data_IF_448834006568
#
_entry.id   IF_448834006568
#
_cell.length_a   1.000
_cell.length_b   1.000
_cell.length_c   1.000
_cell.angle_alpha   90.00
_cell.angle_beta   90.00
_cell.angle_gamma   90.00
#
_symmetry.space_group_name_H-M   'P 1'
#
loop_
_entity.id
_entity.type
_entity.pdbx_description
1 polymer ?
#
# COMPACT_ATOMS: atom_id res chain seq x y z
N UNK A 1 -0.04 16.92 7.20
CA UNK A 1 1.22 15.67 7.10
C UNK A 1 0.91 14.70 6.00
N UNK A 2 1.36 13.76 5.95
CA UNK A 2 1.24 12.30 4.69
C UNK A 2 -0.16 12.10 5.69
N UNK A 3 -0.13 11.85 6.39
CA UNK A 3 -1.44 10.94 7.22
C UNK A 3 -2.99 11.84 6.86
N UNK A 4 -2.78 12.99 6.60
CA UNK A 4 -3.77 14.10 6.39
C UNK A 4 -4.07 14.05 4.88
N UNK A 5 -2.82 13.88 3.86
CA UNK A 5 -2.95 13.93 2.88
C UNK A 5 -3.51 12.58 2.30
N UNK A 6 -3.08 11.17 2.43
CA UNK A 6 -3.25 9.95 2.47
C UNK A 6 -5.23 10.07 2.57
N UNK A 7 -5.37 10.91 4.12
CA UNK A 7 -6.75 10.96 3.86
C UNK A 7 -7.71 11.49 3.16
N UNK A 8 -7.05 12.56 2.62
CA UNK A 8 -8.20 13.61 1.76
C UNK A 8 -7.79 12.93 0.07
N UNK A 9 -7.06 11.95 -0.18
CA UNK A 9 -6.94 11.41 -1.08
C UNK A 9 -7.63 9.85 -1.15
N UNK A 10 -7.57 9.38 0.05
CA UNK A 10 -8.60 8.33 -0.15
C UNK A 10 -10.30 8.48 0.21
N UNK A 11 -10.49 10.03 0.56
CA UNK A 11 -11.82 10.62 0.58
C UNK A 11 -12.46 10.99 -0.92
N UNK A 12 -11.39 11.46 -1.75
CA UNK A 12 -11.63 12.16 -2.84
C UNK A 12 -11.39 11.01 -3.89
N UNK A 13 -11.22 9.77 -3.76
CA UNK A 13 -10.69 8.78 -4.32
C UNK A 13 -9.36 8.94 -5.69
N UNK A 14 -8.86 9.58 -5.20
CA UNK A 14 -7.61 10.09 -5.88
C UNK A 14 -6.70 9.50 -5.81
N UNK A 15 -5.47 9.15 -7.24
CA UNK A 15 -4.64 8.35 -6.91
C UNK A 15 -3.01 8.81 -5.89
N UNK A 16 -2.12 8.07 -5.34
CA UNK A 16 -1.17 9.14 -4.48
C UNK A 16 0.65 8.44 -5.45
N UNK A 17 0.95 9.08 -5.46
CA UNK A 17 2.35 8.48 -5.57
C UNK A 17 3.18 8.28 -4.10
N UNK A 18 3.34 7.33 -4.01
CA UNK A 18 4.29 6.97 -2.47
C UNK A 18 5.64 7.01 -2.86
N UNK A 19 6.66 7.38 -2.03
CA UNK A 19 8.24 7.05 -1.86
C UNK A 19 8.21 6.72 -0.71
N UNK A 20 8.97 5.59 -0.83
CA UNK A 20 9.44 4.80 0.26
C UNK A 20 11.13 5.12 0.80
N UNK A 21 11.33 4.48 1.91
CA UNK A 21 12.39 4.47 2.55
C UNK A 21 14.09 3.72 1.87
N UNK A 22 13.33 2.86 0.91
CA UNK A 22 14.16 2.07 -0.36
C UNK A 22 14.24 2.72 -1.17
N UNK A 23 13.94 4.21 -1.42
CA UNK A 23 13.40 5.25 -2.77
C UNK A 23 12.94 4.63 -3.94
N UNK A 24 12.29 3.72 -3.40
CA UNK A 24 10.80 2.37 -4.45
C UNK A 24 10.13 3.87 -4.79
N UNK A 25 9.34 3.76 -5.93
CA UNK A 25 7.99 4.91 -5.62
C UNK A 25 6.73 3.74 -6.44
N UNK A 26 5.78 3.89 -5.94
CA UNK A 26 4.64 2.82 -6.04
C UNK A 26 3.67 4.13 -6.69
N UNK A 27 2.35 4.00 -7.48
CA UNK A 27 1.74 4.78 -7.89
C UNK A 27 0.15 3.78 -7.48
N UNK A 28 -0.21 4.45 -5.77
CA UNK A 28 -1.44 3.68 -5.74
C UNK A 28 -2.62 4.14 -5.67
N UNK A 29 -4.00 3.60 -5.49
CA UNK A 29 -5.04 3.78 -5.70
C UNK A 29 -5.05 3.54 -4.07
N UNK A 30 -5.21 4.36 -2.82
CA UNK A 30 -5.26 4.36 -1.70
C UNK A 30 -6.79 4.18 -1.16
N UNK A 31 -7.48 2.80 -0.70
CA UNK A 31 -8.42 2.71 -0.04
C UNK A 31 -8.68 3.02 1.18
N UNK A 32 -8.06 2.76 2.45
CA UNK A 32 -7.32 2.58 4.02
C UNK A 32 -6.55 3.04 4.53
N UNK A 33 -6.62 3.89 5.14
CA UNK A 33 -5.72 3.68 6.48
C UNK A 33 -6.22 2.51 7.70
N UNK A 34 -5.48 1.69 7.85
CA UNK A 34 -5.61 0.73 9.13
C UNK A 34 -4.62 0.66 10.10
N UNK A 35 -5.14 0.72 11.08
CA UNK A 35 -4.00 0.79 12.79
C UNK A 35 -4.29 -0.73 13.56
N UNK A 36 -2.85 -1.19 13.24
CA UNK A 36 -2.76 -2.51 13.80
C UNK A 36 -1.50 -2.55 14.62
N UNK A 37 -1.46 -3.00 15.94
CA UNK A 37 -0.28 -2.73 16.90
C UNK A 37 0.17 -1.62 17.50
N UNK A 38 -0.58 -1.00 17.44
CA UNK A 38 -0.01 0.46 17.14
C UNK A 38 0.51 1.43 16.24
N UNK A 39 0.92 0.45 14.91
CA UNK A 39 1.27 0.99 13.84
C UNK A 39 0.23 1.31 12.84
N UNK A 40 -0.01 2.26 11.75
CA UNK A 40 -0.38 2.67 10.68
C UNK A 40 -0.16 2.38 9.76
N UNK A 41 -0.87 1.75 8.97
CA UNK A 41 -1.06 1.05 7.48
C UNK A 41 -1.74 2.03 6.29
N UNK A 42 -1.24 2.09 5.44
CA UNK A 42 -2.18 2.08 4.09
C UNK A 42 -1.92 0.59 3.19
N UNK A 43 -3.65 0.83 3.18
CA UNK A 43 -3.81 -0.35 2.50
C UNK A 43 -4.51 -0.02 0.98
N UNK A 44 -4.57 -0.63 -0.21
CA UNK A 44 -5.05 -0.13 -1.49
C UNK A 44 -3.95 -1.09 -2.18
N UNK A 45 -4.20 -0.67 -3.59
CA UNK A 45 -3.67 -1.45 -4.58
C UNK A 45 -2.82 -0.88 -5.51
N UNK A 46 -2.22 -1.45 -6.33
CA UNK A 46 -1.38 -0.71 -7.51
C UNK A 46 -1.63 -1.85 -8.90
N UNK A 47 -1.66 -1.20 -10.17
CA UNK A 47 -1.18 -2.40 -11.30
C UNK A 47 -1.07 -3.88 -11.28
N UNK A 48 -0.16 -4.20 -10.05
CA UNK A 48 0.09 -5.10 -9.61
C UNK A 48 -0.51 -6.06 -8.60
N UNK A 49 -1.97 -5.54 -8.43
CA UNK A 49 -2.80 -5.86 -7.19
C UNK A 49 -2.59 -5.61 -5.40
N UNK A 50 -3.06 -5.91 -4.73
CA UNK A 50 -3.01 -5.19 -3.02
C UNK A 50 -1.67 -4.66 -2.90
N UNK A 51 -1.78 -3.58 -2.37
CA UNK A 51 -0.92 -2.87 -1.77
C UNK A 51 -0.86 -2.69 -0.55
N UNK A 52 0.11 -2.77 0.63
CA UNK A 52 0.34 -2.40 2.10
C UNK A 52 1.67 -2.07 2.70
N UNK A 53 1.58 -1.00 3.46
CA UNK A 53 2.68 -0.59 3.18
C UNK A 53 2.42 0.31 4.71
N UNK A 54 3.47 0.20 5.74
CA UNK A 54 3.35 0.82 6.84
C UNK A 54 4.14 2.56 6.67
N UNK A 55 3.00 3.44 7.37
CA UNK A 55 2.99 4.60 7.34
C UNK A 55 4.51 4.89 7.39
N UNK A 56 5.29 4.42 8.51
CA UNK A 56 6.62 4.76 8.80
C UNK A 56 7.56 4.41 8.00
N UNK A 57 7.54 3.99 6.78
CA UNK A 57 7.89 3.74 5.68
C UNK A 57 7.85 4.46 4.49
N UNK A 58 6.99 5.59 4.86
CA UNK A 58 6.67 6.38 3.82
C UNK A 58 7.86 7.49 3.83
N UNK A 59 7.89 8.25 2.87
CA UNK A 59 8.99 9.48 2.79
C UNK A 59 8.36 10.57 2.14
N UNK A 60 7.76 10.56 1.07
CA UNK A 60 6.85 11.30 0.58
C UNK A 60 5.71 10.72 0.16
N UNK A 61 3.90 11.33 -0.26
CA UNK A 61 3.19 11.35 -0.48
C UNK A 61 2.63 12.44 -1.47
N UNK A 62 2.78 12.27 -2.87
CA UNK A 62 2.50 13.39 -3.97
C UNK A 62 0.70 12.65 -3.86
N UNK A 63 -0.30 13.28 -3.93
CA UNK A 63 -1.07 13.69 -4.51
C UNK A 63 -1.95 13.44 -6.39
N UNK A 64 -2.26 12.87 -6.48
CA UNK A 64 -2.64 13.06 -8.35
C UNK A 64 -3.50 13.59 -8.91
N UNK A 65 -4.10 14.94 -8.59
CA UNK A 65 -5.19 15.29 -8.34
C UNK A 65 -5.87 14.88 -9.93
N UNK A 66 -5.61 14.72 -10.87
CA UNK A 66 -6.70 14.16 -12.11
C UNK A 66 -6.81 12.92 -12.15
N UNK A 67 -6.10 12.20 -11.31
CA UNK A 67 -6.65 10.98 -11.50
C UNK A 67 -7.03 10.03 -10.60
N UNK A 68 -8.73 9.85 -10.85
CA UNK A 68 -9.66 9.24 -9.80
C UNK A 68 -9.23 7.42 -10.07
N UNK A 69 -9.98 6.84 -9.32
CA UNK A 69 -10.12 5.65 -9.49
C UNK A 69 -11.60 5.14 -8.23
N UNK A 70 -12.00 3.81 -9.38
CA UNK A 70 -13.59 3.39 -8.43
C UNK A 70 -13.09 2.38 -7.62
N UNK A 71 -13.57 2.80 -6.50
CA UNK A 71 -13.29 1.94 -5.06
C UNK A 71 -13.97 -0.25 -6.05
N UNK A 72 -12.71 -0.62 -5.57
CA UNK A 72 -13.35 -1.80 -5.92
C UNK A 72 -14.00 -2.59 -4.28
N UNK A 73 -15.41 -2.97 -4.05
CA UNK A 73 -15.51 -3.26 -3.17
C UNK A 73 -14.98 -4.41 -2.38
N UNK A 74 -14.67 -5.53 -3.50
CA UNK A 74 -14.33 -6.64 -3.06
C UNK A 74 -13.03 -6.50 -2.41
N UNK A 75 -11.97 -5.95 -2.88
CA UNK A 75 -11.05 -5.09 -2.38
C UNK A 75 -10.80 -4.78 -0.26
N UNK A 76 -11.89 -3.79 -0.64
CA UNK A 76 -12.74 -3.26 0.49
C UNK A 76 -13.18 -4.62 1.61
N UNK A 77 -13.56 -5.73 1.39
CA UNK A 77 -13.86 -6.57 2.10
C UNK A 77 -12.88 -7.26 2.55
N UNK A 78 -11.91 -7.84 1.52
CA UNK A 78 -10.31 -8.67 2.14
C UNK A 78 -10.29 -7.41 3.14
N UNK A 79 -9.66 -6.48 2.98
CA UNK A 79 -8.85 -5.64 4.11
C UNK A 79 -9.57 -5.38 5.11
N UNK A 80 -10.63 -5.19 5.42
CA UNK A 80 -11.96 -5.53 6.72
C UNK A 80 -11.79 -6.93 7.43
N UNK A 81 -11.53 -7.98 6.94
CA UNK A 81 -11.20 -9.49 7.33
C UNK A 81 -10.35 -9.22 8.55
N UNK A 82 -10.66 -9.75 10.01
CA UNK A 82 -9.89 -10.24 10.83
C UNK A 82 -8.27 -10.75 10.56
N UNK A 83 -8.36 -11.69 9.90
CA UNK A 83 -6.94 -12.41 9.00
C UNK A 83 -6.16 -11.57 8.41
N UNK A 84 -6.92 -10.85 7.93
CA UNK A 84 -5.91 -9.35 7.12
C UNK A 84 -5.31 -8.54 8.19
N UNK A 85 -6.35 -8.22 9.06
CA UNK A 85 -5.14 -7.28 10.02
C UNK A 85 -4.36 -7.80 10.90
N UNK A 86 -4.81 -8.84 11.36
CA UNK A 86 -3.90 -10.06 12.73
C UNK A 86 -2.50 -10.24 11.64
N UNK A 87 -2.60 -10.31 9.60
CA UNK A 87 -0.95 -9.91 9.02
C UNK A 87 -0.49 -9.09 8.88
N UNK A 88 -1.27 -8.07 8.49
CA UNK A 88 -0.47 -6.72 8.51
C UNK A 88 0.82 -6.14 9.22
N UNK A 89 1.12 -6.55 10.53
CA UNK A 89 2.35 -6.72 11.11
C UNK A 89 4.08 -7.86 10.20
N UNK A 90 2.91 -8.70 9.59
CA UNK A 90 3.81 -9.65 8.70
C UNK A 90 4.36 -9.24 7.27
N UNK A 91 3.30 -8.01 7.35
CA UNK A 91 3.39 -7.92 5.34
C UNK A 91 4.47 -7.88 4.78
N UNK A 92 5.57 -7.36 5.55
CA UNK A 92 6.80 -7.21 4.93
C UNK A 92 7.47 -8.63 4.71
N UNK A 93 7.40 -9.31 5.50
CA UNK A 93 8.07 -11.00 5.58
C UNK A 93 7.27 -11.66 4.15
N UNK A 94 5.92 -11.75 4.66
CA UNK A 94 5.02 -12.29 3.43
C UNK A 94 5.44 -11.62 2.39
N UNK A 95 5.61 -10.36 1.75
CA UNK A 95 6.24 -10.19 0.90
C UNK A 95 7.62 -10.44 -0.11
N UNK A 96 8.29 -10.51 1.28
CA UNK A 96 9.56 -11.33 1.04
C UNK A 96 9.71 -12.30 0.44
N UNK A 97 8.92 -13.19 1.10
CA UNK A 97 8.53 -14.76 0.60
C UNK A 97 8.06 -14.87 -0.76
N UNK A 98 7.06 -14.18 -1.08
CA UNK A 98 6.36 -13.99 -2.50
C UNK A 98 7.32 -13.81 -3.58
N UNK A 99 8.14 -13.17 -2.67
CA UNK A 99 9.40 -11.93 -3.99
C UNK A 99 10.82 -12.99 -3.64
N UNK A 100 10.65 -14.34 -3.14
CA UNK A 100 12.10 -14.91 -2.72
C UNK A 100 12.72 -15.47 -4.04
N UNK A 101 11.42 -16.10 -4.91
CA UNK A 101 11.70 -16.48 -6.21
C UNK A 101 12.66 -15.81 -7.47
N UNK A 102 12.01 -14.69 -7.72
CA UNK A 102 12.33 -13.29 -8.41
C UNK A 102 13.41 -12.89 -8.57
N UNK A 103 13.99 -13.21 -7.55
CA UNK A 103 15.64 -12.30 -7.92
C UNK A 103 16.72 -13.68 -8.26
N UNK A 104 16.69 -14.98 -8.25
CA UNK A 104 17.46 -15.94 -8.86
C UNK A 104 17.60 -15.95 -10.00
N UNK A 105 16.50 -15.50 -11.19
CA UNK A 105 16.75 -15.18 -12.45
C UNK A 105 17.29 -13.78 -13.08
N UNK A 106 17.84 -13.19 -12.40
CA UNK A 106 18.45 -12.04 -13.03
C UNK A 106 20.19 -12.18 -12.69
N UNK A 107 20.55 -13.32 -12.37
CA UNK A 107 22.41 -13.60 -11.69
C UNK A 107 22.25 -14.95 -12.99
N UNK A 108 21.85 -15.13 -14.09
CA UNK A 108 22.15 -15.75 -15.38
C UNK A 108 22.10 -14.90 -16.50
N UNK A 109 23.26 -14.32 -17.12
CA UNK A 109 23.61 -13.65 -18.24
C UNK A 109 25.21 -13.29 -17.84
#
# INVERSE_FOLDING_TARGET
>A
GDFSRLTLAILNQTQVRIRTDENVSHTVHPYRLLCSHAEWFLAGCTSSGVFVISLSRIRLVEVLPDTTFEIDNTLISLIEQSDFMEALPHMNIIHQIMHYGSKQTNNRN
#
